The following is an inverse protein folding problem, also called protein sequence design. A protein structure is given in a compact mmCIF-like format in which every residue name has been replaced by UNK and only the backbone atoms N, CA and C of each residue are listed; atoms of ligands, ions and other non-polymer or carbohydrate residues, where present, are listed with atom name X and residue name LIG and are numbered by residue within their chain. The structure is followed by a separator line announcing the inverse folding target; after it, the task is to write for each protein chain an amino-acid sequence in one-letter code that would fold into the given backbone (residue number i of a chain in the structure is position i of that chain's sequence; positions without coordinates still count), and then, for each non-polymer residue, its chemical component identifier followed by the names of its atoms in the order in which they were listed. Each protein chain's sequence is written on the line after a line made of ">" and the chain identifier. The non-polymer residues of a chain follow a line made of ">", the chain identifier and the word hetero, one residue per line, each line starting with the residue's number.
data_IF_007850015645
#
_entry.id   IF_007850015645
#
_cell.length_a   1.000
_cell.length_b   1.000
_cell.length_c   1.000
_cell.angle_alpha   90.00
_cell.angle_beta   90.00
_cell.angle_gamma   90.00
#
_symmetry.space_group_name_H-M   'P 1'
#
loop_
_entity.id
_entity.type
_entity.pdbx_description
1 polymer ?
#
# COMPACT_ATOMS: atom_id res chain seq x y z
N UNK A 1 -3.29 -1.93 -2.42
CA UNK A 1 -2.45 -2.50 -2.08
C UNK A 1 -2.53 -3.11 -0.67
N UNK A 2 -1.38 -4.24 0.11
CA UNK A 2 -1.54 -4.61 1.08
C UNK A 2 0.06 -5.14 1.27
N UNK A 3 0.48 -5.45 2.70
CA UNK A 3 1.28 -6.35 3.13
C UNK A 3 1.43 -7.68 2.57
N UNK A 4 0.37 -8.53 2.78
CA UNK A 4 -0.61 -9.36 2.33
C UNK A 4 -1.91 -9.41 1.98
N UNK A 5 -2.43 -10.71 1.52
CA UNK A 5 -3.84 -10.74 1.34
C UNK A 5 -4.52 -11.20 2.74
N UNK A 6 -6.03 -10.55 2.94
CA UNK A 6 -6.78 -10.76 4.22
C UNK A 6 -7.14 -11.57 4.33
N UNK A 7 -7.44 -12.76 3.68
CA UNK A 7 -7.38 -14.21 4.00
C UNK A 7 -5.91 -14.28 4.92
N UNK A 8 -4.33 -14.60 4.66
CA UNK A 8 -3.04 -14.68 4.88
C UNK A 8 -3.61 -14.35 6.20
N UNK A 9 -3.37 -13.04 6.32
CA UNK A 9 -3.77 -12.09 7.73
C UNK A 9 -4.59 -12.75 8.70
N UNK A 10 -5.66 -13.42 7.74
CA UNK A 10 -6.81 -13.70 8.91
C UNK A 10 -6.11 -15.10 9.75
N UNK A 11 -5.91 -15.88 8.89
CA UNK A 11 -5.20 -17.30 9.15
C UNK A 11 -4.06 -17.38 10.26
N UNK A 12 -3.26 -16.46 9.97
CA UNK A 12 -1.58 -16.19 10.89
C UNK A 12 -2.68 -15.79 12.16
N UNK A 13 -3.68 -14.85 12.50
CA UNK A 13 -4.07 -14.62 13.32
C UNK A 13 -5.39 -15.72 14.46
N UNK A 14 -5.59 -16.41 13.28
CA UNK A 14 -6.29 -17.26 14.08
C UNK A 14 -5.29 -18.58 14.87
N UNK A 15 -4.06 -19.35 14.11
CA UNK A 15 -3.27 -19.43 14.45
C UNK A 15 -2.07 -19.12 15.74
N UNK A 16 -2.26 -18.01 15.86
CA UNK A 16 -1.01 -17.41 17.05
C UNK A 16 -2.19 -17.50 18.35
N UNK A 17 -3.21 -17.09 17.89
CA UNK A 17 -4.46 -16.34 18.75
C UNK A 17 -4.80 -17.75 19.92
N UNK A 18 -5.30 -19.06 18.86
CA UNK A 18 -5.56 -20.60 18.83
C UNK A 18 -4.13 -21.03 20.22
N UNK A 19 -3.10 -20.87 19.63
CA UNK A 19 -2.10 -21.23 20.33
C UNK A 19 -1.61 -20.58 21.65
N UNK A 20 -1.82 -19.49 21.62
CA UNK A 20 -2.08 -18.37 22.76
C UNK A 20 -3.20 -19.28 24.19
N UNK A 21 -4.27 -19.13 23.54
CA UNK A 21 -5.57 -19.48 24.30
C UNK A 21 -5.19 -21.18 24.99
N UNK A 22 -4.76 -21.90 23.78
CA UNK A 22 -4.00 -23.44 24.65
C UNK A 22 -3.10 -23.53 25.52
N UNK A 23 -2.13 -22.22 25.54
CA UNK A 23 -1.09 -22.17 26.35
C UNK A 23 -1.70 -21.86 28.02
N UNK A 24 -2.92 -21.18 27.59
CA UNK A 24 -3.58 -20.61 28.83
C UNK A 24 -4.30 -21.16 29.67
N UNK A 25 -4.30 -22.39 29.03
CA UNK A 25 -5.56 -23.88 29.26
C UNK A 25 -7.03 -23.69 28.69
N UNK A 26 -7.15 -22.76 27.91
CA UNK A 26 -8.16 -22.32 27.51
C UNK A 26 -8.54 -23.01 26.30
N UNK A 27 -9.67 -23.58 25.88
CA UNK A 27 -10.26 -23.78 24.40
C UNK A 27 -10.32 -22.30 23.67
N UNK A 28 -10.05 -22.47 22.19
CA UNK A 28 -10.36 -21.62 21.42
C UNK A 28 -11.94 -22.04 21.49
N UNK A 29 -12.59 -20.85 20.83
CA UNK A 29 -13.89 -20.90 20.31
C UNK A 29 -13.88 -20.22 18.76
N UNK A 30 -14.36 -21.73 18.31
CA UNK A 30 -14.65 -21.42 16.73
C UNK A 30 -15.45 -20.07 16.05
N UNK A 31 -16.51 -19.90 16.88
CA UNK A 31 -17.29 -18.25 16.54
C UNK A 31 -16.21 -16.97 16.46
N UNK A 32 -15.98 -17.29 17.96
CA UNK A 32 -14.77 -15.92 18.02
C UNK A 32 -13.98 -15.43 17.45
N UNK A 33 -13.19 -16.95 16.93
CA UNK A 33 -11.77 -17.03 16.36
C UNK A 33 -12.80 -16.48 14.69
N UNK A 34 -13.66 -17.45 13.64
CA UNK A 34 -14.46 -16.79 13.22
C UNK A 34 -14.70 -15.34 12.67
N UNK A 35 -15.51 -14.58 13.83
CA UNK A 35 -15.43 -13.39 13.55
C UNK A 35 -14.10 -12.32 13.95
N UNK A 36 -13.33 -12.83 14.74
CA UNK A 36 -11.99 -11.64 14.22
C UNK A 36 -11.45 -12.26 13.08
N UNK A 37 -10.93 -13.61 12.37
CA UNK A 37 -10.55 -13.88 10.99
C UNK A 37 -11.22 -12.73 10.21
N UNK A 38 -12.80 -12.30 10.24
CA UNK A 38 -14.16 -11.74 8.52
C UNK A 38 -13.65 -10.53 8.97
N UNK A 39 -13.14 -9.67 10.60
CA UNK A 39 -13.08 -8.38 10.67
C UNK A 39 -11.56 -7.99 10.78
N UNK A 40 -10.94 -8.82 10.49
CA UNK A 40 -9.23 -8.59 9.94
C UNK A 40 -9.25 -8.50 8.30
N UNK A 41 -9.83 -9.86 7.58
CA UNK A 41 -10.30 -9.44 6.47
C UNK A 41 -10.70 -8.67 5.78
N UNK A 42 -11.48 -8.04 6.10
CA UNK A 42 -12.73 -7.20 5.74
C UNK A 42 -12.39 -5.94 5.81
N UNK A 43 -11.64 -5.61 7.14
CA UNK A 43 -10.50 -4.34 7.14
C UNK A 43 -9.17 -4.40 6.01
N UNK A 44 -8.29 -5.32 5.86
CA UNK A 44 -7.84 -5.10 4.70
C UNK A 44 -7.89 -5.06 3.49
N UNK A 45 -8.94 -5.86 3.06
CA UNK A 45 -9.78 -6.09 1.85
C UNK A 45 -9.93 -4.08 1.49
N UNK A 46 -10.23 -3.73 2.46
CA UNK A 46 -11.01 -1.98 2.34
C UNK A 46 -9.77 -0.95 1.97
N UNK A 47 -8.76 -1.49 2.72
CA UNK A 47 -7.36 -0.99 2.78
C UNK A 47 -6.78 -1.08 1.31
N UNK A 48 -7.27 -2.40 1.20
CA UNK A 48 -6.17 -2.85 -0.47
C UNK A 48 -6.67 -2.29 -1.80
N UNK A 49 -7.81 -1.64 -1.71
CA UNK A 49 -7.87 -1.13 -2.70
C UNK A 49 -7.40 0.01 -3.59
N UNK A 50 -7.30 0.07 -5.09
CA UNK A 50 -6.37 0.79 -5.43
C UNK A 50 -6.61 2.26 -5.37
N UNK A 51 -7.91 2.76 -5.23
CA UNK A 51 -8.32 4.05 -4.17
C UNK A 51 -8.27 4.29 -3.10
N UNK A 52 -8.13 3.46 -2.17
CA UNK A 52 -7.69 3.52 -0.73
C UNK A 52 -6.04 3.84 -0.47
N UNK A 53 -5.06 3.40 -1.88
CA UNK A 53 -3.85 3.73 -2.14
C UNK A 53 -3.39 4.96 -2.83
N UNK A 54 -4.65 5.42 -3.73
CA UNK A 54 -4.22 6.85 -4.14
C UNK A 54 -4.51 8.35 -3.39
N UNK A 55 -5.66 8.05 -2.99
CA UNK A 55 -5.94 8.73 -1.90
C UNK A 55 -4.97 9.10 -1.06
N UNK A 56 -3.83 8.45 -0.76
CA UNK A 56 -2.78 8.79 0.21
C UNK A 56 -1.46 9.17 -0.69
N UNK A 57 -1.71 8.96 -1.46
CA UNK A 57 -0.22 9.28 -2.75
C UNK A 57 0.60 8.44 -2.20
N UNK A 58 0.23 6.95 -2.14
CA UNK A 58 1.18 5.80 -2.42
C UNK A 58 1.42 5.75 -3.71
N UNK A 59 0.52 6.13 -4.69
CA UNK A 59 1.16 6.05 -5.75
C UNK A 59 1.21 7.25 -6.78
N UNK A 60 1.59 7.68 -7.87
CA UNK A 60 0.99 9.43 -8.47
C UNK A 60 -0.02 9.08 -9.40
N UNK A 61 -1.01 8.33 -8.94
CA UNK A 61 -2.28 8.34 -9.88
C UNK A 61 -2.67 6.90 -10.67
N UNK A 62 -4.55 6.61 -10.42
CA UNK A 62 -4.73 4.98 -11.07
C UNK A 62 -4.89 5.83 -12.75
N UNK A 63 -4.46 5.05 -13.61
CA UNK A 63 -3.99 4.83 -14.58
C UNK A 63 -5.31 4.03 -15.68
N UNK A 64 -5.67 4.33 -17.14
CA UNK A 64 -6.17 2.64 -17.62
C UNK A 64 -5.00 2.47 -17.98
N UNK A 65 -5.17 0.41 -17.87
CA UNK A 65 -4.02 -0.12 -18.65
C UNK A 65 -3.57 -0.14 -19.78
N UNK A 66 -4.77 0.31 -20.57
CA UNK A 66 -4.19 0.64 -21.96
C UNK A 66 -3.46 1.80 -22.14
N UNK A 67 -3.25 2.75 -21.07
CA UNK A 67 -2.57 4.06 -21.56
C UNK A 67 -0.97 4.04 -20.76
N UNK A 68 -0.82 2.75 -20.21
CA UNK A 68 0.29 2.87 -19.87
C UNK A 68 1.64 2.83 -20.75
N UNK A 69 1.77 2.03 -22.01
CA UNK A 69 2.44 3.18 -22.76
C UNK A 69 3.20 3.84 -22.74
N UNK A 70 1.66 5.05 -22.80
CA UNK A 70 1.75 6.21 -23.22
C UNK A 70 2.06 7.17 -22.02
N UNK A 71 1.62 6.74 -20.81
CA UNK A 71 2.37 7.35 -19.55
C UNK A 71 3.69 7.23 -19.36
N UNK A 72 4.04 6.21 -19.32
CA UNK A 72 6.15 5.58 -19.42
C UNK A 72 6.94 6.08 -20.19
N UNK A 73 6.16 6.84 -20.87
CA UNK A 73 6.91 7.62 -22.67
C UNK A 73 7.03 8.88 -22.00
N UNK A 74 5.90 9.30 -21.64
CA UNK A 74 5.78 10.66 -20.87
C UNK A 74 6.98 11.19 -19.87
N UNK A 75 6.91 9.92 -19.25
CA UNK A 75 7.67 10.19 -17.32
C UNK A 75 9.51 10.04 -18.13
N UNK A 76 9.42 8.58 -18.68
CA UNK A 76 10.84 8.72 -19.50
C UNK A 76 11.39 10.05 -20.00
N UNK A 77 10.59 10.41 -21.26
CA UNK A 77 10.51 11.66 -21.46
C UNK A 77 10.98 12.90 -20.99
N UNK A 78 10.26 13.34 -19.76
CA UNK A 78 11.04 14.10 -18.37
C UNK A 78 11.92 13.49 -17.96
N UNK A 79 12.93 12.60 -17.42
CA UNK A 79 13.73 12.43 -16.99
C UNK A 79 14.70 12.83 -17.58
N UNK A 80 14.74 12.64 -19.25
CA UNK A 80 15.83 12.27 -20.00
C UNK A 80 15.79 14.13 -20.10
N UNK A 81 14.94 14.63 -20.39
CA UNK A 81 14.92 16.29 -20.56
C UNK A 81 15.55 16.64 -19.55
N UNK A 82 15.34 16.31 -18.40
CA UNK A 82 16.00 16.84 -17.21
C UNK A 82 17.14 16.51 -17.10
N UNK A 83 17.86 15.38 -17.17
CA UNK A 83 19.40 15.18 -17.39
C UNK A 83 19.65 15.73 -18.55
N UNK A 84 19.67 16.32 -19.32
CA UNK A 84 20.30 17.03 -20.32
C UNK A 84 20.16 18.29 -20.00
N UNK A 85 19.30 18.23 -19.32
CA UNK A 85 18.92 20.73 -18.99
C UNK A 85 19.91 21.06 -18.20
N UNK A 86 20.58 21.95 -18.92
CA UNK A 86 21.44 23.21 -17.98
C UNK A 86 21.10 23.94 -17.50
N UNK A 87 21.40 23.69 -16.39
CA UNK A 87 20.96 25.24 -15.43
C UNK A 87 22.35 25.94 -14.56
N UNK A 88 21.49 27.52 -14.62
CA UNK A 88 22.71 28.38 -14.19
C UNK A 88 22.37 28.28 -12.87
N UNK A 89 23.26 27.95 -12.18
CA UNK A 89 23.51 27.40 -10.30
C UNK A 89 23.36 29.18 -9.99
N UNK A 90 23.79 28.71 -9.05
CA UNK A 90 23.80 30.67 -7.79
C UNK A 90 23.79 29.24 -6.31
N UNK A 91 25.00 30.21 -5.35
CA UNK A 91 24.30 29.70 -4.26
C UNK A 91 23.62 30.12 -2.60
N UNK A 92 22.97 30.72 -3.57
CA UNK A 92 22.55 31.74 -2.30
C UNK A 92 20.49 31.31 -2.46
N UNK A 93 20.15 31.14 -3.51
CA UNK A 93 18.67 31.45 -4.30
C UNK A 93 18.95 32.73 -4.94
N UNK A 94 17.73 33.16 -5.22
CA UNK A 94 17.46 34.75 -5.94
C UNK A 94 16.91 35.44 -4.57
N UNK A 95 17.80 36.31 -4.45
CA UNK A 95 17.88 37.69 -3.73
C UNK A 95 16.46 38.55 -3.97
N UNK A 96 15.44 38.52 -2.65
CA UNK A 96 14.39 39.04 -2.79
C UNK A 96 14.64 40.89 -1.50
N UNK A 97 14.87 41.77 -2.34
CA UNK A 97 14.49 42.85 -2.01
C UNK A 97 13.29 43.83 -1.27
#
# INVERSE_FOLDING_TARGET
>A
IAVMGGEQAAKVMEIITSAKLRRMGMNPDPEAMGQMGKSIKDRLDAESTALYATARLWDDGIIDPRDSRRVLAIALATCREAAARRLVTNSFGVARM
#
